data_IF_060901000503
#
_entry.id   IF_060901000503
#
_cell.length_a   1.000
_cell.length_b   1.000
_cell.length_c   1.000
_cell.angle_alpha   90.00
_cell.angle_beta   90.00
_cell.angle_gamma   90.00
#
_symmetry.space_group_name_H-M   'P 1'
#
loop_
_entity.id
_entity.type
_entity.pdbx_description
1 polymer ?
#
# COMPACT_ATOMS: atom_id res chain seq x y z
N UNK A 1 11.89 11.16 1.73
CA UNK A 1 11.47 11.19 2.76
C UNK A 1 12.39 11.25 4.18
N UNK A 2 12.19 11.49 5.72
CA UNK A 2 13.07 11.45 6.60
C UNK A 2 12.26 11.36 7.52
N UNK A 3 11.99 10.44 8.37
CA UNK A 3 11.18 10.13 9.52
C UNK A 3 11.86 10.63 10.65
N UNK A 4 11.42 11.22 12.04
CA UNK A 4 11.65 11.88 13.02
C UNK A 4 10.26 11.41 13.89
N UNK A 5 11.09 10.81 14.78
CA UNK A 5 9.57 10.38 16.38
C UNK A 5 9.20 11.67 16.99
N UNK A 6 9.49 12.75 16.78
CA UNK A 6 8.96 14.30 17.19
C UNK A 6 8.11 14.79 16.30
N UNK A 7 7.99 14.24 15.24
CA UNK A 7 6.93 15.04 14.04
C UNK A 7 5.73 14.40 14.39
N UNK A 8 4.83 15.67 14.31
CA UNK A 8 3.51 15.15 14.52
C UNK A 8 3.12 15.05 12.81
N UNK A 9 1.51 13.83 13.89
CA UNK A 9 0.92 13.23 12.51
C UNK A 9 0.74 13.83 11.50
N UNK A 10 0.30 15.37 11.81
CA UNK A 10 -0.04 16.52 10.55
C UNK A 10 1.46 16.59 10.18
N UNK A 11 2.60 16.90 10.26
CA UNK A 11 4.10 17.03 9.49
C UNK A 11 3.87 16.24 8.90
N UNK A 12 3.71 14.51 9.21
CA UNK A 12 3.86 13.46 8.32
C UNK A 12 3.08 13.59 7.12
N UNK A 13 1.78 13.67 7.38
CA UNK A 13 0.86 13.80 6.25
C UNK A 13 1.13 15.48 5.02
N UNK A 14 1.59 15.89 5.80
CA UNK A 14 2.17 17.07 4.53
C UNK A 14 3.30 17.00 3.96
N UNK A 15 3.89 16.14 4.15
CA UNK A 15 5.26 15.29 3.54
C UNK A 15 5.26 14.60 3.06
N UNK A 16 4.17 13.49 2.96
CA UNK A 16 3.79 12.68 2.63
C UNK A 16 2.70 13.17 1.30
N UNK A 17 1.96 13.95 1.40
CA UNK A 17 1.32 15.10 0.39
C UNK A 17 2.30 15.57 -0.93
N UNK A 18 3.22 16.20 -0.18
CA UNK A 18 4.19 16.65 -1.06
C UNK A 18 4.86 16.01 -2.01
N UNK A 19 5.60 14.73 -1.25
CA UNK A 19 6.40 13.67 -2.21
C UNK A 19 5.55 13.49 -3.16
N UNK A 20 4.20 12.59 -2.85
CA UNK A 20 3.19 11.76 -3.78
C UNK A 20 2.79 13.12 -4.90
N UNK A 21 3.18 14.42 -4.69
CA UNK A 21 2.54 15.14 -5.72
C UNK A 21 3.79 15.65 -6.82
N UNK A 22 5.07 15.53 -6.06
CA UNK A 22 6.21 15.46 -6.66
C UNK A 22 6.29 14.35 -7.34
N UNK A 23 6.34 13.08 -7.09
CA UNK A 23 6.37 12.03 -7.38
C UNK A 23 5.63 11.88 -8.83
N UNK A 24 4.08 12.50 -8.75
CA UNK A 24 3.17 12.39 -9.76
C UNK A 24 3.57 13.44 -10.74
N UNK A 25 4.44 14.70 -10.78
CA UNK A 25 4.32 15.33 -11.76
C UNK A 25 5.86 14.50 -12.81
N UNK A 26 6.36 13.74 -12.67
CA UNK A 26 7.38 13.15 -12.95
C UNK A 26 7.15 11.58 -13.50
N UNK A 27 5.79 11.37 -13.23
CA UNK A 27 5.28 10.09 -13.80
C UNK A 27 5.52 9.49 -15.10
N UNK A 28 5.72 10.33 -16.09
CA UNK A 28 5.92 10.16 -17.37
C UNK A 28 7.50 9.00 -17.62
N UNK A 29 7.89 9.11 -16.57
CA UNK A 29 9.73 7.84 -16.59
C UNK A 29 9.23 6.86 -16.14
N UNK A 30 9.33 5.61 -17.13
CA UNK A 30 8.90 4.08 -16.70
C UNK A 30 9.84 4.03 -15.90
N UNK A 31 9.23 3.00 -14.78
CA UNK A 31 9.92 2.22 -13.74
C UNK A 31 11.44 1.56 -14.00
N UNK A 32 11.14 0.56 -15.02
CA UNK A 32 11.77 0.05 -15.76
C UNK A 32 13.41 1.18 -16.16
N UNK A 33 13.24 2.13 -16.61
CA UNK A 33 13.80 3.01 -17.47
C UNK A 33 14.68 3.69 -16.48
N UNK A 34 14.20 3.86 -14.60
CA UNK A 34 14.75 4.53 -13.33
C UNK A 34 15.99 3.63 -13.03
N UNK A 35 14.88 2.30 -12.69
CA UNK A 35 16.11 1.05 -12.36
C UNK A 35 17.05 1.08 -13.44
N UNK A 36 17.25 1.21 -14.64
CA UNK A 36 17.95 1.21 -15.86
C UNK A 36 19.94 1.79 -15.16
N UNK A 37 18.94 3.37 -15.45
CA UNK A 37 19.40 4.95 -15.04
C UNK A 37 20.20 4.34 -13.68
N UNK A 38 20.00 3.93 -12.36
CA UNK A 38 20.27 3.98 -11.26
C UNK A 38 21.23 2.55 -10.81
N UNK A 39 21.13 1.73 -11.99
CA UNK A 39 22.37 1.00 -11.98
C UNK A 39 21.78 -0.06 -10.42
N UNK A 40 20.86 -0.46 -9.31
CA UNK A 40 21.07 -0.44 -8.09
C UNK A 40 21.42 -2.49 -8.43
N UNK A 41 22.16 -2.61 -7.01
CA UNK A 41 22.33 -4.25 -6.95
C UNK A 41 21.08 -5.40 -7.65
N UNK A 42 21.74 -5.89 -8.79
CA UNK A 42 20.41 -6.85 -8.91
C UNK A 42 20.29 -8.07 -7.80
N UNK A 43 19.40 -8.40 -7.63
CA UNK A 43 19.05 -9.71 -6.99
C UNK A 43 17.68 -10.55 -7.83
N UNK A 44 17.37 -11.78 -7.50
CA UNK A 44 16.41 -12.47 -8.71
C UNK A 44 15.61 -12.69 -6.95
N UNK A 45 15.71 -12.33 -6.20
CA UNK A 45 15.10 -12.22 -4.84
C UNK A 45 14.17 -11.43 -4.22
N UNK A 46 14.92 -10.36 -4.70
CA UNK A 46 14.00 -8.58 -4.27
C UNK A 46 13.79 -7.72 -5.46
N UNK A 47 12.69 -7.19 -5.14
CA UNK A 47 12.53 -5.68 -6.24
C UNK A 47 12.99 -5.23 -6.04
N UNK A 48 13.86 -4.03 -7.59
CA UNK A 48 14.72 -3.05 -7.14
C UNK A 48 13.98 -2.05 -6.58
N UNK A 49 15.10 -1.10 -5.93
CA UNK A 49 14.45 0.47 -5.29
C UNK A 49 13.55 0.26 -4.23
N UNK A 50 12.38 -0.73 -3.78
CA UNK A 50 11.33 -0.83 -2.96
C UNK A 50 10.72 -2.31 -2.53
N UNK A 51 10.45 -2.69 -1.18
CA UNK A 51 9.72 -4.05 -1.15
C UNK A 51 8.38 -4.18 -0.83
N UNK A 52 8.09 -3.09 -0.33
CA UNK A 52 6.72 -2.62 0.39
C UNK A 52 5.99 -2.10 -1.12
N UNK A 53 4.63 -2.20 -1.76
CA UNK A 53 3.63 -1.66 -2.34
C UNK A 53 2.42 -1.57 -1.89
N UNK A 54 2.01 0.25 -1.73
CA UNK A 54 0.66 0.27 -1.56
C UNK A 54 -0.02 0.54 -2.82
N UNK A 55 -1.40 -0.32 -3.18
CA UNK A 55 -2.10 0.61 -3.76
C UNK A 55 -3.37 0.99 -3.54
N UNK A 56 -3.84 2.08 -3.66
CA UNK A 56 -5.41 2.31 -3.24
C UNK A 56 -6.72 2.34 -4.69
N UNK A 57 -7.13 1.56 -4.51
CA UNK A 57 -8.06 1.47 -5.81
C UNK A 57 -9.22 2.67 -5.38
N UNK A 58 -9.80 3.38 -6.01
CA UNK A 58 -11.08 4.23 -6.15
C UNK A 58 -12.22 3.44 -7.41
N UNK A 59 -12.04 2.51 -7.25
CA UNK A 59 -13.38 1.96 -8.48
C UNK A 59 -14.08 1.62 -7.58
N UNK A 60 -15.21 2.13 -7.89
CA UNK A 60 -16.61 1.60 -7.57
C UNK A 60 -17.05 -0.27 -7.72
N UNK A 61 -16.42 -0.54 -7.20
CA UNK A 61 -16.39 -2.10 -7.51
C UNK A 61 -17.65 -2.58 -7.39
N UNK A 62 -18.47 -2.18 -8.49
CA UNK A 62 -19.57 -3.25 -8.24
C UNK A 62 -19.62 -4.73 -8.51
N UNK A 63 -19.82 -5.88 -7.11
CA UNK A 63 -19.21 -7.18 -6.58
C UNK A 63 -19.99 -7.52 -7.72
N UNK A 64 -21.18 -7.41 -8.12
CA UNK A 64 -21.85 -8.09 -9.61
C UNK A 64 -22.53 -7.04 -10.69
N UNK A 65 -21.99 -7.47 -12.18
CA UNK A 65 -22.72 -6.42 -12.84
C UNK A 65 -24.03 -7.15 -13.56
N UNK A 66 -24.70 -6.57 -14.09
CA UNK A 66 -25.65 -7.15 -15.57
C UNK A 66 -24.74 -7.24 -16.58
N UNK A 67 -25.10 -8.38 -17.12
CA UNK A 67 -24.25 -7.89 -18.67
C UNK A 67 -24.92 -9.48 -19.61
N UNK A 68 -25.98 -8.51 -20.55
CA UNK A 68 -26.43 -9.05 -21.32
C UNK A 68 -27.93 -9.84 -20.77
N UNK A 69 -28.71 -9.67 -19.64
CA UNK A 69 -29.60 -10.72 -18.54
C UNK A 69 -28.46 -11.21 -18.28
N UNK A 70 -27.06 -11.36 -17.75
CA UNK A 70 -26.61 -12.33 -16.84
C UNK A 70 -26.12 -11.57 -15.64
N UNK A 71 -25.83 -12.16 -14.48
CA UNK A 71 -25.67 -11.73 -13.17
C UNK A 71 -24.34 -12.30 -13.24
N UNK A 72 -23.29 -11.14 -13.47
CA UNK A 72 -22.10 -11.65 -12.93
C UNK A 72 -21.08 -11.58 -11.93
N UNK A 73 -20.72 -11.58 -11.39
CA UNK A 73 -19.88 -12.10 -9.96
C UNK A 73 -18.17 -11.60 -10.34
N UNK A 74 -17.72 -10.94 -9.79
CA UNK A 74 -16.32 -10.75 -9.35
C UNK A 74 -15.96 -11.85 -8.46
N UNK A 75 -14.81 -12.49 -9.05
CA UNK A 75 -14.20 -13.70 -8.32
C UNK A 75 -12.86 -13.09 -7.55
N UNK A 76 -12.29 -13.23 -6.75
CA UNK A 76 -11.67 -12.41 -5.66
C UNK A 76 -10.24 -12.91 -6.76
N UNK A 77 -9.37 -11.91 -6.99
CA UNK A 77 -8.18 -12.67 -7.40
C UNK A 77 -7.58 -12.64 -6.15
N UNK A 78 -7.30 -14.36 -6.41
CA UNK A 78 -6.52 -15.35 -4.96
C UNK A 78 -4.72 -14.50 -5.24
N UNK A 79 -4.42 -13.60 -6.01
CA UNK A 79 -3.14 -12.97 -6.28
C UNK A 79 -2.41 -13.77 -4.89
N UNK A 80 -1.76 -15.35 -5.38
CA UNK A 80 -0.92 -16.05 -4.56
C UNK A 80 0.62 -15.81 -4.21
N UNK A 81 0.63 -14.80 -5.48
CA UNK A 81 2.02 -14.78 -5.55
C UNK A 81 2.36 -13.00 -5.81
N UNK A 82 3.47 -12.21 -5.03
CA UNK A 82 4.00 -10.96 -5.22
C UNK A 82 4.85 -11.03 -5.24
N UNK A 83 5.42 -9.94 -6.00
CA UNK A 83 7.55 -9.30 -6.74
C UNK A 83 7.92 -8.80 -5.70
N UNK A 84 6.96 -8.31 -4.47
CA UNK A 84 7.45 -7.68 -3.28
C UNK A 84 7.28 -8.67 -1.98
N UNK A 85 7.70 -8.08 -0.55
CA UNK A 85 7.92 -8.63 0.22
C UNK A 85 6.29 -8.42 0.80
N UNK A 86 6.14 -7.20 0.45
CA UNK A 86 4.49 -6.93 1.49
C UNK A 86 3.81 -6.10 0.25
N UNK A 87 2.57 -6.62 -0.66
CA UNK A 87 1.75 -5.75 -0.87
C UNK A 87 0.49 -5.60 -0.36
N UNK A 88 -0.05 -4.31 0.01
CA UNK A 88 -1.15 -3.56 0.40
C UNK A 88 -2.22 -3.61 -0.64
N UNK A 89 -3.31 -3.56 -1.00
CA UNK A 89 -4.38 -3.44 -1.93
C UNK A 89 -5.32 -3.04 -0.99
N UNK A 90 -6.05 -1.46 -1.66
CA UNK A 90 -6.51 -1.21 -0.34
C UNK A 90 -8.06 -0.52 -1.78
N UNK A 91 -8.93 -0.86 -1.36
CA UNK A 91 -10.41 -1.02 -2.13
C UNK A 91 -11.60 -0.26 -1.41
N UNK A 92 -11.94 0.60 -1.88
CA UNK A 92 -13.32 1.07 -1.14
C UNK A 92 -14.62 0.30 -1.71
N UNK A 93 -15.38 0.00 -0.88
CA UNK A 93 -16.43 -1.12 -1.31
C UNK A 93 -17.80 -0.31 0.34
N UNK A 94 -18.40 -0.03 -0.79
CA UNK A 94 -20.04 0.66 -0.06
C UNK A 94 -19.42 1.35 1.43
N UNK A 95 -18.84 2.03 1.01
CA UNK A 95 -18.45 3.54 1.71
C UNK A 95 -17.03 3.04 3.20
N UNK A 96 -16.92 1.83 2.81
CA UNK A 96 -15.81 1.24 3.69
C UNK A 96 -14.35 0.83 2.76
N UNK A 97 -13.07 0.89 3.22
CA UNK A 97 -12.22 0.19 2.96
C UNK A 97 -12.37 -0.74 3.23
N UNK A 98 -11.55 -1.46 1.97
CA UNK A 98 -11.46 -3.37 2.35
C UNK A 98 -9.74 -3.60 1.83
N UNK A 99 -8.97 -3.75 3.21
CA UNK A 99 -7.78 -4.03 2.80
C UNK A 99 -7.39 -5.86 2.88
N UNK A 100 -6.20 -5.66 1.68
CA UNK A 100 -5.76 -6.96 1.57
C UNK A 100 -4.22 -6.96 1.55
N UNK A 101 -3.24 -8.16 2.68
CA UNK A 101 -2.20 -8.15 2.50
C UNK A 101 -1.37 -9.10 1.67
N UNK A 102 -0.75 -8.97 1.00
CA UNK A 102 -0.18 -10.21 -0.31
C UNK A 102 1.26 -10.11 0.09
N UNK A 103 1.46 -11.27 0.76
CA UNK A 103 3.15 -11.17 1.06
C UNK A 103 4.38 -12.43 0.62
N UNK A 104 5.13 -12.39 0.68
CA UNK A 104 6.21 -13.42 0.64
C UNK A 104 6.30 -14.30 1.76
N UNK A 105 6.11 -15.74 1.62
CA UNK A 105 6.43 -16.49 2.23
C UNK A 105 7.31 -17.02 2.61
N UNK A 106 8.57 -16.65 2.14
CA UNK A 106 9.83 -16.81 2.28
C UNK A 106 10.29 -15.94 3.33
N UNK A 107 9.75 -14.95 3.85
CA UNK A 107 9.81 -13.97 4.98
C UNK A 107 8.67 -13.99 5.92
N UNK A 108 7.41 -13.89 5.73
CA UNK A 108 6.46 -13.99 6.36
C UNK A 108 5.70 -15.20 6.67
N UNK A 109 5.11 -15.61 8.11
CA UNK A 109 4.12 -16.24 8.42
C UNK A 109 2.68 -15.53 8.26
N UNK A 110 1.45 -16.51 8.54
CA UNK A 110 0.14 -16.21 8.61
C UNK A 110 -0.20 -15.58 9.84
N UNK A 111 0.61 -16.00 10.84
CA UNK A 111 0.66 -15.16 12.44
C UNK A 111 0.67 -14.39 12.24
N UNK A 112 2.13 -14.19 11.57
CA UNK A 112 2.50 -12.55 11.68
C UNK A 112 2.22 -11.67 11.07
N UNK A 113 1.58 -11.90 10.04
CA UNK A 113 1.01 -11.31 8.85
C UNK A 113 -0.71 -10.42 9.25
N UNK A 114 -1.18 -11.27 10.16
CA UNK A 114 -2.46 -10.90 10.79
C UNK A 114 -2.45 -10.05 11.53
N UNK A 115 -1.12 -10.32 12.70
CA UNK A 115 -0.56 -9.53 13.88
C UNK A 115 -0.01 -7.76 13.51
N UNK A 116 0.37 -7.80 11.94
CA UNK A 116 0.55 -6.58 11.30
C UNK A 116 -0.33 -5.85 10.99
N UNK A 117 -1.37 -6.65 10.38
CA UNK A 117 -2.67 -5.92 9.96
C UNK A 117 -3.43 -5.54 11.15
N UNK A 118 -3.04 -5.70 12.50
CA UNK A 118 -3.99 -5.54 13.64
C UNK A 118 -3.26 -4.12 13.92
N UNK A 119 -1.64 -3.97 13.73
CA UNK A 119 -1.04 -2.92 14.48
C UNK A 119 -1.41 -1.82 13.36
N UNK A 120 -1.33 -2.30 12.23
CA UNK A 120 -1.90 -1.06 11.14
C UNK A 120 -2.95 -0.61 10.85
N UNK A 121 -4.38 -1.24 11.34
CA UNK A 121 -5.51 -0.54 11.98
C UNK A 121 -5.06 0.09 13.27
N UNK A 122 -4.44 -0.02 14.21
CA UNK A 122 -4.57 0.25 15.57
C UNK A 122 -3.65 1.69 15.13
N UNK A 123 -2.81 1.79 14.07
CA UNK A 123 -1.69 2.63 13.95
C UNK A 123 -2.91 3.79 12.92
N UNK A 124 -3.77 3.37 12.11
CA UNK A 124 -4.69 4.42 10.95
C UNK A 124 -5.66 4.98 12.22
N UNK A 125 -5.98 4.34 13.32
CA UNK A 125 -6.91 4.83 13.83
C UNK A 125 -6.36 5.52 14.88
N UNK A 126 -4.77 5.41 15.72
CA UNK A 126 -3.87 6.86 16.85
C UNK A 126 -3.96 7.82 15.51
N UNK A 127 -3.61 7.67 14.41
CA UNK A 127 -2.94 8.58 12.97
C UNK A 127 -4.18 9.67 13.24
N UNK A 128 -5.34 9.47 13.16
CA UNK A 128 -6.90 10.24 12.98
C UNK A 128 -7.64 10.53 14.04
N UNK A 129 -6.98 10.27 15.69
CA UNK A 129 -7.62 10.54 16.73
C UNK A 129 -6.80 12.16 16.59
N UNK A 130 -5.32 12.01 17.01
CA UNK A 130 -5.06 13.07 17.22
C UNK A 130 -3.89 13.40 16.00
N UNK A 131 -3.90 14.82 15.15
CA UNK A 131 -3.01 15.11 14.47
C UNK A 131 -1.63 16.14 14.87
N UNK A 132 -1.88 16.05 16.13
CA UNK A 132 -0.97 16.41 16.89
C UNK A 132 -0.15 16.18 17.40
N UNK A 133 -0.52 14.31 17.84
CA UNK A 133 0.41 13.79 18.62
C UNK A 133 1.84 13.57 18.01
N UNK A 134 2.23 13.15 18.41
CA UNK A 134 4.19 13.12 18.14
C UNK A 134 3.90 11.28 17.63
N UNK A 135 5.29 11.19 16.63
CA UNK A 135 4.84 9.50 15.94
C UNK A 135 5.59 8.80 16.88
N UNK A 136 6.32 9.41 17.32
CA UNK A 136 7.19 8.26 19.28
C UNK A 136 5.79 7.98 19.89
N UNK A 137 4.61 8.11 19.59
CA UNK A 137 4.08 8.32 20.85
C UNK A 137 2.77 7.34 20.21
N UNK A 138 2.93 6.90 18.76
CA UNK A 138 1.73 6.09 18.79
C UNK A 138 1.91 4.43 18.53
#
# INVERSE_FOLDING_TARGET
MQLDGQMSVAQLFEQVRHTVIEGQSHQDLPFDHLVEALQPPRSAAYNPLFQVMCNVQRWEFQQSRELAGMTVDYLVNDARATKFDLNLEVTELDHRLGCCLTYSTDLFDEPRIAQMAEHWLNLLQALLADPQQRLSEL
#
